data_IF_679124328671
#
_entry.id   IF_679124328671
#
_cell.length_a   1.000
_cell.length_b   1.000
_cell.length_c   1.000
_cell.angle_alpha   90.00
_cell.angle_beta   90.00
_cell.angle_gamma   90.00
#
_symmetry.space_group_name_H-M   'P 1'
#
loop_
_entity.id
_entity.type
_entity.pdbx_description
1 polymer ?
#
# COMPACT_ATOMS: atom_id res chain seq x y z
N UNK A 1 -13.69 -16.27 -12.70
CA UNK A 1 -13.01 -15.47 -12.77
C UNK A 1 -11.39 -15.45 -12.16
N UNK A 2 -9.89 -15.97 -12.49
CA UNK A 2 -8.83 -16.12 -11.90
C UNK A 2 -8.89 -14.50 -10.78
N UNK A 3 -7.87 -15.23 -9.68
CA UNK A 3 -7.48 -14.28 -9.26
C UNK A 3 -5.80 -13.52 -9.67
N UNK A 4 -5.75 -12.19 -9.29
CA UNK A 4 -4.75 -11.52 -10.01
C UNK A 4 -4.15 -11.15 -8.30
N UNK A 5 -2.58 -11.09 -8.41
CA UNK A 5 -1.59 -10.51 -7.53
C UNK A 5 -1.47 -9.00 -7.41
N UNK A 6 -2.20 -8.26 -6.57
CA UNK A 6 -1.43 -7.55 -6.37
C UNK A 6 -0.63 -7.05 -5.81
N UNK A 7 -0.22 -7.89 -4.66
CA UNK A 7 0.71 -7.60 -3.65
C UNK A 7 0.83 -8.60 -2.92
N UNK A 8 2.72 -9.75 -2.38
CA UNK A 8 2.80 -10.36 -1.58
C UNK A 8 3.53 -9.91 -0.67
N UNK A 9 4.00 -10.69 0.28
CA UNK A 9 5.11 -10.86 1.31
C UNK A 9 5.39 -12.33 1.65
N UNK A 10 6.39 -12.77 1.48
CA UNK A 10 6.54 -14.02 1.49
C UNK A 10 7.84 -14.08 2.29
N UNK A 11 7.65 -14.51 3.78
CA UNK A 11 8.67 -15.08 4.74
C UNK A 11 9.94 -15.69 4.60
N UNK A 12 11.02 -14.83 4.65
CA UNK A 12 12.22 -15.95 3.75
C UNK A 12 12.83 -17.25 4.97
N UNK A 13 12.67 -17.11 6.08
CA UNK A 13 12.53 -17.64 6.92
C UNK A 13 11.59 -18.64 7.79
N UNK A 14 10.07 -18.61 7.51
CA UNK A 14 8.74 -19.39 7.48
C UNK A 14 9.20 -19.02 9.05
N UNK A 15 9.14 -18.43 10.06
CA UNK A 15 9.36 -17.71 11.18
C UNK A 15 7.66 -16.84 11.49
N UNK A 16 7.38 -16.52 10.65
CA UNK A 16 6.07 -15.53 10.25
C UNK A 16 5.32 -16.36 9.45
N UNK A 17 3.90 -15.32 9.34
CA UNK A 17 3.09 -15.00 8.08
C UNK A 17 3.73 -14.97 7.15
N UNK A 18 2.94 -15.65 5.84
CA UNK A 18 2.95 -15.22 4.21
C UNK A 18 1.98 -14.42 4.17
N UNK A 19 1.46 -13.62 3.33
CA UNK A 19 0.45 -12.75 3.21
C UNK A 19 0.66 -11.81 1.82
N UNK A 20 -0.65 -12.40 1.39
CA UNK A 20 -0.99 -11.82 -0.35
C UNK A 20 -2.44 -10.69 0.19
N UNK A 21 -2.09 -10.12 -1.32
CA UNK A 21 -3.69 -9.49 -1.50
C UNK A 21 -3.86 -9.74 -2.74
N UNK A 22 -5.11 -10.35 -3.43
CA UNK A 22 -5.76 -10.61 -4.59
C UNK A 22 -6.78 -9.90 -5.02
N UNK A 23 -6.67 -9.64 -5.85
CA UNK A 23 -7.86 -9.26 -6.81
C UNK A 23 -8.90 -10.68 -7.32
N UNK A 24 -10.20 -10.67 -7.45
CA UNK A 24 -11.31 -11.27 -7.60
C UNK A 24 -11.95 -10.48 -8.46
N UNK A 25 -12.57 -10.42 -9.73
CA UNK A 25 -13.79 -9.35 -9.89
C UNK A 25 -13.36 -8.01 -9.65
N UNK A 26 -14.24 -7.03 -8.75
CA UNK A 26 -14.09 -5.90 -8.26
C UNK A 26 -13.60 -5.84 -6.71
N UNK A 27 -13.19 -6.97 -6.30
CA UNK A 27 -13.02 -7.40 -5.26
C UNK A 27 -11.56 -7.35 -3.91
N UNK A 28 -11.39 -7.56 -3.44
CA UNK A 28 -9.48 -7.58 -2.95
C UNK A 28 -9.49 -8.58 -1.19
N UNK A 29 -9.22 -9.97 -1.74
CA UNK A 29 -8.99 -10.90 -0.74
C UNK A 29 -7.87 -11.18 -0.76
N UNK A 30 -7.36 -11.16 1.02
CA UNK A 30 -6.22 -11.76 1.73
C UNK A 30 -5.84 -12.90 2.35
N UNK A 31 -5.45 -13.86 1.37
CA UNK A 31 -4.99 -15.20 2.20
C UNK A 31 -4.05 -14.87 3.19
N UNK A 32 -3.39 -15.55 3.83
CA UNK A 32 -2.95 -15.79 5.19
C UNK A 32 -2.26 -17.42 5.11
N UNK A 33 -1.34 -17.08 5.10
CA UNK A 33 -0.43 -18.76 5.12
C UNK A 33 0.51 -18.47 6.49
N UNK A 34 0.34 -19.73 7.51
CA UNK A 34 0.98 -19.46 8.47
C UNK A 34 2.40 -20.05 8.47
N UNK A 35 3.44 -20.05 9.19
CA UNK A 35 4.47 -20.40 8.54
C UNK A 35 4.30 -22.26 8.99
N UNK A 36 5.41 -22.64 7.77
CA UNK A 36 5.62 -24.36 7.97
C UNK A 36 4.51 -25.04 7.21
N UNK A 37 3.73 -23.92 6.52
CA UNK A 37 2.60 -24.73 5.79
C UNK A 37 2.82 -25.12 4.14
N UNK A 38 4.11 -24.34 3.43
CA UNK A 38 4.08 -24.74 2.41
C UNK A 38 6.14 -23.83 2.57
N UNK A 39 7.06 -24.82 1.54
CA UNK A 39 8.05 -24.46 1.08
C UNK A 39 8.10 -23.21 0.78
N UNK A 40 9.03 -21.92 0.44
CA UNK A 40 9.04 -21.24 -0.42
C UNK A 40 9.12 -20.77 -1.66
N UNK A 41 9.69 -21.91 -2.31
CA UNK A 41 9.76 -22.24 -3.72
C UNK A 41 8.18 -22.01 -4.13
N UNK A 42 7.23 -22.86 -3.50
CA UNK A 42 5.83 -22.85 -3.32
C UNK A 42 4.97 -21.43 -2.98
N UNK A 43 5.20 -21.07 -2.15
CA UNK A 43 5.11 -19.77 -1.91
C UNK A 43 5.34 -18.33 -2.71
N UNK A 44 6.69 -18.94 -3.64
CA UNK A 44 7.23 -17.76 -4.82
C UNK A 44 6.03 -17.27 -5.34
N UNK A 45 5.43 -19.15 -5.90
CA UNK A 45 4.68 -19.55 -7.31
C UNK A 45 2.80 -19.49 -7.11
N UNK A 46 2.37 -18.43 -6.78
CA UNK A 46 1.47 -18.48 -5.79
C UNK A 46 -0.11 -18.80 -5.73
N UNK A 47 -0.35 -18.74 -6.74
CA UNK A 47 -1.98 -18.68 -7.33
C UNK A 47 -2.57 -20.24 -7.59
N UNK A 48 -1.11 -20.91 -8.06
CA UNK A 48 -1.72 -22.14 -8.61
C UNK A 48 -1.53 -23.13 -7.50
N UNK A 49 -0.44 -22.88 -6.59
CA UNK A 49 -0.08 -23.72 -5.66
C UNK A 49 -0.41 -23.57 -3.92
N UNK A 50 -1.48 -22.71 -3.92
CA UNK A 50 -2.54 -22.39 -3.26
C UNK A 50 -3.54 -23.52 -3.38
N UNK A 51 -4.53 -23.81 -1.98
CA UNK A 51 -5.85 -24.49 -1.74
C UNK A 51 -6.47 -23.40 -2.89
N UNK A 52 -7.39 -24.49 -3.49
CA UNK A 52 -8.47 -23.64 -4.16
C UNK A 52 -9.55 -22.98 -3.25
N UNK A 53 -9.23 -21.53 -3.11
CA UNK A 53 -10.00 -20.34 -2.20
C UNK A 53 -11.69 -20.42 -2.98
N UNK A 54 -12.74 -20.65 -2.58
CA UNK A 54 -14.07 -19.97 -3.34
C UNK A 54 -14.46 -18.49 -3.26
N UNK A 55 -13.66 -17.92 -4.89
CA UNK A 55 -12.92 -16.79 -4.84
C UNK A 55 -14.34 -15.82 -5.18
N UNK A 56 -15.61 -16.87 -5.64
CA UNK A 56 -16.68 -15.72 -5.94
C UNK A 56 -17.64 -15.95 -5.02
N UNK A 57 -17.20 -16.37 -3.84
CA UNK A 57 -18.14 -16.15 -1.95
C UNK A 57 -17.21 -14.95 -1.46
N UNK A 58 -18.36 -14.52 -0.49
CA UNK A 58 -18.21 -13.01 0.19
C UNK A 58 -17.52 -13.23 1.37
N UNK A 59 -16.56 -13.24 1.18
CA UNK A 59 -14.97 -12.89 1.91
C UNK A 59 -13.81 -12.22 2.08
N UNK A 60 -13.16 -11.95 2.91
CA UNK A 60 -12.13 -11.09 3.29
C UNK A 60 -10.99 -11.82 3.52
N UNK A 61 -10.60 -12.05 4.23
CA UNK A 61 -9.53 -13.01 4.94
C UNK A 61 -9.76 -14.54 4.98
N UNK A 62 -8.80 -15.12 4.47
CA UNK A 62 -8.29 -16.91 3.96
C UNK A 62 -7.08 -16.80 5.25
N UNK A 63 -7.29 -17.51 6.10
CA UNK A 63 -5.88 -18.51 6.64
C UNK A 63 -5.44 -19.64 6.51
N UNK A 64 -4.46 -20.19 6.04
CA UNK A 64 -4.30 -21.43 5.48
C UNK A 64 -3.34 -21.83 6.43
N UNK A 65 -3.13 -22.88 7.09
CA UNK A 65 -2.44 -23.39 7.96
C UNK A 65 -1.68 -25.27 7.23
N UNK A 66 -0.86 -25.54 8.23
CA UNK A 66 -0.93 -26.98 7.71
C UNK A 66 -1.20 -27.58 9.18
N UNK A 67 -1.57 -28.63 9.46
CA UNK A 67 -1.71 -29.75 10.68
C UNK A 67 -0.62 -29.87 10.92
N UNK A 68 -0.24 -29.80 12.68
CA UNK A 68 1.66 -30.54 12.69
C UNK A 68 1.47 -32.10 12.98
N UNK A 69 -0.22 -32.83 13.22
CA UNK A 69 -0.08 -34.03 13.81
C UNK A 69 -0.39 -35.21 11.90
N UNK A 70 -1.82 -34.37 11.01
CA UNK A 70 -1.70 -35.09 9.98
C UNK A 70 -1.11 -34.48 8.99
N UNK A 71 -0.75 -33.29 9.31
CA UNK A 71 0.10 -32.93 7.41
C UNK A 71 -1.08 -32.25 6.58
N UNK A 72 -2.09 -32.20 7.49
CA UNK A 72 -3.10 -31.58 6.14
C UNK A 72 -3.20 -30.17 6.49
N UNK A 73 -3.74 -29.67 4.64
CA UNK A 73 -4.41 -28.56 4.82
C UNK A 73 -5.53 -28.00 5.73
N UNK A 74 -5.34 -26.81 6.44
CA UNK A 74 -6.56 -26.07 6.85
C UNK A 74 -6.74 -24.91 6.91
N UNK A 75 -8.30 -24.66 6.03
CA UNK A 75 -8.63 -23.49 5.36
C UNK A 75 -9.57 -23.17 6.45
N UNK A 76 -9.75 -21.82 6.91
CA UNK A 76 -10.36 -20.64 7.55
C UNK A 76 -11.11 -19.82 6.83
N UNK A 77 -12.42 -18.94 6.82
CA UNK A 77 -12.75 -18.16 5.71
C UNK A 77 -13.34 -17.02 6.84
N UNK A 78 -13.26 -15.92 6.31
CA UNK A 78 -14.15 -14.83 7.35
C UNK A 78 -14.22 -13.48 6.51
N UNK A 79 -15.50 -12.81 7.15
CA UNK A 79 -15.89 -11.51 6.44
C UNK A 79 -14.94 -10.67 7.52
N UNK A 80 -13.59 -10.16 7.65
CA UNK A 80 -13.45 -9.26 8.70
C UNK A 80 -13.26 -7.97 8.26
N UNK A 81 -13.75 -7.06 8.73
CA UNK A 81 -12.85 -5.55 8.14
C UNK A 81 -12.01 -5.34 8.48
N UNK A 82 -11.42 -4.88 7.79
CA UNK A 82 -10.10 -4.87 7.87
C UNK A 82 -9.69 -3.07 8.58
N UNK A 83 -8.39 -2.55 9.00
CA UNK A 83 -7.94 -1.71 9.95
C UNK A 83 -7.60 -0.56 8.52
N UNK A 84 -8.16 0.65 8.91
CA UNK A 84 -8.06 1.71 8.14
C UNK A 84 -7.36 2.85 8.88
N UNK A 85 -6.71 3.70 8.06
CA UNK A 85 -6.15 5.01 7.98
C UNK A 85 -7.30 5.99 8.67
N UNK A 86 -6.47 6.59 10.19
CA UNK A 86 -7.72 7.61 10.56
C UNK A 86 -7.83 8.83 10.28
N UNK A 87 -6.50 9.60 10.17
CA UNK A 87 -6.11 10.81 9.96
C UNK A 87 -7.22 10.98 8.29
N UNK A 88 -8.44 11.28 8.25
CA UNK A 88 -9.27 11.46 7.43
C UNK A 88 -9.28 13.39 6.66
N UNK A 89 -7.97 13.29 6.59
CA UNK A 89 -8.57 15.34 6.74
C UNK A 89 -8.37 15.67 5.17
N UNK A 90 -8.15 14.82 4.21
CA UNK A 90 -8.55 15.30 2.26
C UNK A 90 -9.86 14.58 2.01
N UNK A 91 -10.78 15.68 1.28
CA UNK A 91 -11.58 15.22 0.76
C UNK A 91 -11.43 14.24 -0.19
N UNK A 92 -11.27 14.25 -1.70
CA UNK A 92 -10.70 13.61 -2.12
C UNK A 92 -10.70 12.03 -1.79
N UNK A 93 -11.45 11.04 -2.57
CA UNK A 93 -11.02 10.13 -2.46
C UNK A 93 -10.95 8.88 -3.91
N UNK A 94 -9.79 7.94 -4.10
CA UNK A 94 -10.34 7.35 -5.66
C UNK A 94 -9.63 5.94 -5.00
N UNK A 95 -10.43 4.96 -5.87
CA UNK A 95 -10.31 3.76 -5.91
C UNK A 95 -9.28 3.17 -5.69
N UNK A 96 -8.21 2.58 -5.54
CA UNK A 96 -7.18 1.43 -5.62
C UNK A 96 -7.05 0.92 -7.36
N UNK A 97 -8.34 0.52 -7.24
CA UNK A 97 -8.43 -0.20 -8.40
C UNK A 97 -8.85 0.22 -10.21
N UNK A 98 -8.81 1.71 -9.38
CA UNK A 98 -8.58 2.67 -10.78
C UNK A 98 -7.46 3.36 -11.15
N UNK A 99 -6.74 3.20 -10.38
CA UNK A 99 -5.44 3.81 -10.14
C UNK A 99 -4.47 2.31 -11.70
N UNK A 100 -4.05 3.48 -12.67
CA UNK A 100 -3.15 2.40 -13.41
C UNK A 100 -1.77 2.76 -13.08
N UNK A 101 -1.28 1.89 -12.67
CA UNK A 101 0.41 1.69 -11.94
C UNK A 101 1.12 1.50 -13.25
N UNK A 102 2.03 2.99 -13.41
CA UNK A 102 2.97 2.87 -14.43
C UNK A 102 4.46 2.65 -13.83
N UNK A 103 4.59 2.74 -13.09
CA UNK A 103 5.98 2.06 -12.11
C UNK A 103 6.12 2.03 -10.84
N UNK A 104 6.85 0.78 -10.51
CA UNK A 104 7.43 0.41 -8.84
C UNK A 104 8.31 1.50 -8.74
N UNK A 105 8.07 1.86 -7.36
CA UNK A 105 9.42 2.73 -6.91
C UNK A 105 9.67 2.08 -5.45
N UNK A 106 9.03 1.41 -4.60
CA UNK A 106 9.47 0.66 -3.21
C UNK A 106 8.11 -0.20 -3.51
N UNK A 107 8.50 -1.23 -2.03
CA UNK A 107 7.06 -1.79 -1.74
C UNK A 107 5.72 -1.41 -1.61
N UNK A 108 6.06 -0.47 -0.83
CA UNK A 108 4.78 0.46 -0.57
C UNK A 108 4.52 1.49 -1.87
N UNK A 109 5.49 1.98 -2.45
CA UNK A 109 5.51 3.45 -3.61
C UNK A 109 5.22 2.54 -4.41
N UNK A 110 4.31 3.55 -5.52
CA UNK A 110 4.83 3.84 -7.19
C UNK A 110 4.21 4.54 -8.11
N UNK A 111 4.21 4.89 -9.28
CA UNK A 111 3.72 5.78 -9.79
C UNK A 111 2.31 5.23 -10.43
N UNK A 112 1.40 6.24 -10.92
CA UNK A 112 0.26 6.03 -11.11
C UNK A 112 -0.46 7.16 -11.82
N UNK A 113 -1.28 6.92 -12.59
CA UNK A 113 -2.25 7.49 -13.55
C UNK A 113 -3.43 7.49 -12.86
N UNK A 114 -4.33 8.42 -12.72
CA UNK A 114 -5.76 8.20 -12.15
C UNK A 114 -6.64 9.02 -13.22
N UNK A 115 -8.05 8.72 -13.63
CA UNK A 115 -8.45 8.96 -14.57
C UNK A 115 -9.78 9.55 -14.21
N UNK A 116 -9.98 9.98 -12.60
CA UNK A 116 -11.03 10.16 -11.86
C UNK A 116 -10.25 11.48 -11.12
N UNK A 117 -9.48 11.77 -11.01
CA UNK A 117 -8.90 12.91 -10.76
C UNK A 117 -8.81 14.34 -11.92
N UNK A 118 -8.85 13.55 -12.96
CA UNK A 118 -8.01 13.96 -14.45
C UNK A 118 -9.48 15.16 -15.06
N UNK A 119 -10.67 15.84 -14.38
CA UNK A 119 -10.29 17.01 -15.84
C UNK A 119 -9.90 18.26 -14.82
N UNK A 120 -9.20 18.84 -15.95
CA UNK A 120 -8.13 20.43 -15.15
C UNK A 120 -6.63 20.74 -14.98
N UNK A 121 -6.17 20.89 -15.79
CA UNK A 121 -5.45 22.28 -16.19
C UNK A 121 -4.41 22.68 -15.04
N UNK A 122 -3.90 21.93 -14.04
CA UNK A 122 -3.03 22.09 -12.59
C UNK A 122 -1.81 21.71 -12.68
N UNK A 123 -1.98 19.89 -13.08
CA UNK A 123 -0.58 18.99 -12.67
C UNK A 123 -0.15 19.66 -14.03
N UNK A 124 1.57 19.86 -13.69
CA UNK A 124 2.62 19.30 -14.87
C UNK A 124 2.28 18.53 -15.22
N UNK A 125 2.18 17.24 -14.28
CA UNK A 125 2.43 15.98 -14.59
C UNK A 125 1.70 14.97 -14.56
N UNK A 126 1.00 14.10 -15.58
CA UNK A 126 -0.11 13.31 -15.31
C UNK A 126 0.19 12.19 -14.62
N UNK A 127 1.16 11.74 -14.17
CA UNK A 127 2.22 11.35 -13.15
C UNK A 127 1.42 11.45 -11.99
N UNK A 128 1.13 10.26 -10.79
CA UNK A 128 1.33 10.89 -9.47
C UNK A 128 1.71 9.88 -8.65
N UNK A 129 2.45 10.15 -7.61
CA UNK A 129 2.94 9.11 -6.51
C UNK A 129 1.42 8.34 -5.53
N UNK A 130 1.76 7.16 -5.46
CA UNK A 130 0.72 6.23 -4.83
C UNK A 130 1.41 5.86 -3.86
N UNK A 131 1.27 6.03 -2.69
CA UNK A 131 1.88 4.82 -1.60
C UNK A 131 0.35 4.36 -0.67
N UNK A 132 0.86 3.59 -0.17
CA UNK A 132 -0.63 2.38 0.07
C UNK A 132 0.32 1.50 1.11
N UNK A 133 -0.56 0.96 2.20
CA UNK A 133 -0.11 -0.16 3.15
C UNK A 133 -0.95 -1.40 2.28
N UNK A 134 -0.04 -2.27 1.63
CA UNK A 134 -0.73 -3.56 1.00
C UNK A 134 -1.04 -4.27 1.87
N UNK A 135 -0.56 -4.32 3.32
CA UNK A 135 -0.99 -5.27 4.49
C UNK A 135 -1.23 -4.36 5.93
N UNK A 136 -1.98 -4.91 6.46
CA UNK A 136 -2.73 -4.28 7.84
C UNK A 136 -1.16 -3.53 8.94
N UNK A 137 0.01 -4.66 9.18
CA UNK A 137 1.31 -4.29 9.51
C UNK A 137 2.02 -3.09 9.06
N UNK A 138 1.30 -2.75 7.90
CA UNK A 138 2.15 -1.44 7.31
C UNK A 138 1.07 -0.32 7.68
N UNK A 139 0.34 -0.49 7.76
CA UNK A 139 -1.01 0.93 7.71
C UNK A 139 -0.48 2.38 8.73
N UNK A 140 0.51 1.59 10.47
CA UNK A 140 0.98 2.65 11.20
C UNK A 140 1.73 3.78 10.18
N UNK A 141 2.69 2.97 9.72
CA UNK A 141 3.71 4.11 8.75
C UNK A 141 2.94 4.92 7.89
N UNK A 142 2.03 4.30 6.66
CA UNK A 142 1.00 5.30 6.42
C UNK A 142 0.32 6.17 7.31
N UNK A 143 -0.40 5.82 8.42
CA UNK A 143 -0.84 6.73 8.71
C UNK A 143 -0.27 8.19 9.67
N UNK A 144 1.25 7.54 10.20
CA UNK A 144 2.10 8.46 10.42
C UNK A 144 2.62 9.82 9.36
N UNK A 145 2.98 8.99 7.80
CA UNK A 145 3.12 9.97 7.00
C UNK A 145 2.16 10.71 6.44
N UNK A 146 0.43 10.27 6.59
CA UNK A 146 -0.50 11.03 6.03
C UNK A 146 -0.29 11.89 7.20
N UNK A 147 -0.38 12.42 8.32
CA UNK A 147 -0.45 12.85 9.53
C UNK A 147 0.83 14.07 9.40
N UNK A 148 1.82 13.57 8.72
CA UNK A 148 2.95 14.45 8.21
C UNK A 148 2.49 15.42 7.33
N UNK A 149 2.20 14.60 6.45
CA UNK A 149 1.61 15.56 5.04
C UNK A 149 0.47 16.55 5.85
N UNK A 150 -0.41 16.36 6.08
CA UNK A 150 -1.33 17.17 7.00
C UNK A 150 -0.71 18.14 7.59
N UNK A 151 0.29 18.23 8.18
CA UNK A 151 1.08 19.18 9.00
C UNK A 151 1.56 20.45 8.03
N UNK A 152 2.24 19.54 7.23
CA UNK A 152 3.25 19.95 6.11
C UNK A 152 2.46 20.94 5.20
N UNK A 153 0.66 20.61 4.71
CA UNK A 153 0.07 21.66 4.15
C UNK A 153 0.19 23.16 3.95
N UNK A 154 0.42 23.26 2.51
CA UNK A 154 0.54 25.21 2.52
C UNK A 154 2.08 25.58 2.84
N UNK A 155 3.21 25.16 3.17
CA UNK A 155 4.04 24.95 4.03
C UNK A 155 5.20 25.47 2.95
N UNK A 156 4.84 24.69 1.88
CA UNK A 156 5.94 24.55 0.30
C UNK A 156 6.96 23.69 0.86
N UNK A 157 7.01 22.78 2.09
CA UNK A 157 8.15 21.62 2.12
C UNK A 157 8.17 20.54 1.77
N UNK A 158 6.88 19.67 1.34
CA UNK A 158 6.44 18.83 1.37
C UNK A 158 5.71 18.54 -0.45
N UNK A 159 6.02 17.69 -0.85
CA UNK A 159 4.69 17.90 -2.16
C UNK A 159 3.42 17.50 -1.73
N UNK A 160 2.24 18.17 -2.81
CA UNK A 160 1.25 18.30 -2.58
C UNK A 160 0.89 17.00 -2.19
N UNK A 161 -0.10 17.00 -1.36
CA UNK A 161 -1.19 15.73 -1.07
C UNK A 161 -2.53 15.89 -2.39
N UNK A 162 -2.82 15.45 -3.00
CA UNK A 162 -4.14 14.86 -3.72
C UNK A 162 -4.91 14.17 -3.17
N UNK A 163 -5.13 13.14 -2.32
CA UNK A 163 -6.42 12.60 -1.91
C UNK A 163 -6.13 11.46 -1.28
N UNK A 164 -7.05 10.55 -0.70
CA UNK A 164 -6.95 9.08 -0.29
C UNK A 164 -7.12 8.15 -0.84
N UNK A 165 -6.24 7.31 -1.03
CA UNK A 165 -5.99 5.83 -1.85
C UNK A 165 -7.05 4.80 -0.92
N UNK A 166 -8.22 4.66 -1.34
CA UNK A 166 -9.35 3.15 -0.74
C UNK A 166 -9.22 2.33 -1.34
N UNK A 167 -9.52 1.24 -0.90
CA UNK A 167 -9.88 -0.22 -1.43
C UNK A 167 -10.87 -0.93 -0.55
N UNK A 168 -12.28 -1.10 -1.24
CA UNK A 168 -13.25 -1.50 -0.34
C UNK A 168 -13.96 -0.54 0.77
N UNK A 169 -13.94 0.47 0.46
CA UNK A 169 -14.16 1.74 1.35
C UNK A 169 -12.76 2.30 2.36
N UNK A 170 -12.42 1.05 2.82
CA UNK A 170 -11.14 1.27 3.78
C UNK A 170 -9.95 1.99 3.22
N UNK A 171 -9.27 3.50 3.88
CA UNK A 171 -8.52 3.97 3.47
C UNK A 171 -7.25 3.05 3.61
N UNK A 172 -6.39 2.93 2.70
CA UNK A 172 -5.16 2.19 3.00
C UNK A 172 -3.89 3.14 2.58
N UNK A 173 -4.18 4.52 1.93
CA UNK A 173 -3.01 4.63 1.53
C UNK A 173 -3.29 5.95 1.11
N UNK A 174 -2.36 7.07 0.53
CA UNK A 174 -2.63 8.22 -0.31
C UNK A 174 -2.03 8.30 -1.81
N UNK A 175 -2.35 9.38 -2.55
CA UNK A 175 -1.57 10.07 -3.51
C UNK A 175 -1.09 11.13 -2.95
N UNK A 176 0.41 11.48 -4.12
CA UNK A 176 0.82 12.80 -3.82
C UNK A 176 0.87 13.19 -5.52
N UNK A 177 1.73 14.73 -5.50
CA UNK A 177 2.26 15.07 -6.84
C UNK A 177 3.28 14.47 -6.94
N UNK A 178 4.04 14.05 -7.97
CA UNK A 178 5.26 14.07 -8.76
C UNK A 178 5.76 14.76 -9.10
N UNK A 179 7.07 15.02 -8.06
CA UNK A 179 8.06 16.21 -8.37
C UNK A 179 9.37 15.61 -9.43
N UNK A 180 9.34 16.71 -10.32
CA UNK A 180 10.21 16.36 -11.45
C UNK A 180 11.24 17.32 -10.95
N UNK A 181 12.47 16.70 -10.90
CA UNK A 181 14.33 17.67 -10.27
C UNK A 181 15.13 16.19 -10.23
N UNK A 182 16.29 16.54 -9.72
CA UNK A 182 17.51 15.55 -9.62
C UNK A 182 17.31 15.80 -7.97
N UNK A 183 17.92 14.51 -7.37
CA UNK A 183 18.26 14.52 -6.06
C UNK A 183 19.65 15.57 -5.45
N UNK A 184 19.27 16.00 -4.44
CA UNK A 184 20.31 17.06 -4.15
C UNK A 184 21.70 15.81 -3.92
N UNK A 185 22.58 17.17 -4.24
CA UNK A 185 23.84 17.19 -4.22
C UNK A 185 24.61 17.53 -2.56
N UNK A 186 25.83 17.45 -2.88
CA UNK A 186 26.73 17.89 -1.59
C UNK A 186 26.54 19.70 -1.97
N UNK A 187 26.64 19.91 -3.55
CA UNK A 187 26.59 21.39 -3.79
C UNK A 187 25.48 22.06 -3.29
N UNK A 188 24.23 21.31 -3.10
CA UNK A 188 23.28 22.04 -2.32
C UNK A 188 23.02 22.06 -0.98
N UNK A 189 23.88 21.59 -0.17
CA UNK A 189 24.02 21.42 1.69
C UNK A 189 23.71 22.81 1.40
N UNK A 190 23.73 24.06 1.51
CA UNK A 190 22.92 25.16 2.08
C UNK A 190 21.65 25.08 2.16
N UNK A 191 21.11 25.06 0.89
CA UNK A 191 19.90 24.64 0.53
C UNK A 191 18.86 24.08 0.77
N UNK A 192 19.40 22.72 1.67
CA UNK A 192 18.84 21.79 1.99
C UNK A 192 18.68 22.06 3.69
N UNK A 193 20.09 22.81 4.21
CA UNK A 193 19.86 23.15 5.87
C UNK A 193 19.25 24.31 6.15
N UNK A 194 19.09 25.39 4.77
CA UNK A 194 17.43 26.08 5.15
C UNK A 194 16.61 25.38 4.96
N UNK A 195 16.04 24.63 4.18
CA UNK A 195 15.08 23.53 4.39
C UNK A 195 14.34 23.18 5.23
N UNK A 196 15.27 22.35 5.80
CA UNK A 196 15.64 21.31 6.76
C UNK A 196 15.35 22.51 8.49
N UNK A 197 16.02 23.14 8.19
CA UNK A 197 15.60 24.63 9.57
C UNK A 197 14.21 25.05 9.37
N UNK A 198 13.71 25.67 8.44
CA UNK A 198 12.71 25.78 7.96
C UNK A 198 11.55 24.52 8.53
N UNK A 199 11.50 23.41 8.61
CA UNK A 199 11.03 21.99 8.62
C UNK A 199 11.15 21.89 10.24
N UNK A 200 12.49 21.89 11.25
CA UNK A 200 12.28 21.74 12.43
C UNK A 200 11.76 23.75 13.13
N UNK A 201 11.40 24.47 12.60
CA UNK A 201 10.96 25.42 13.39
C UNK A 201 9.31 24.77 13.46
N UNK A 202 8.86 24.08 12.15
CA UNK A 202 7.35 23.61 12.72
C UNK A 202 7.23 22.15 13.74
N UNK A 203 8.28 22.56 14.91
CA UNK A 203 8.48 21.16 15.31
C UNK A 203 8.65 19.81 14.75
N UNK A 204 8.94 19.62 13.30
CA UNK A 204 8.62 18.04 12.99
C UNK A 204 10.43 17.92 12.55
N UNK A 205 10.67 16.42 12.52
CA UNK A 205 12.05 15.79 12.54
C UNK A 205 11.99 15.24 10.90
N UNK A 206 12.72 15.27 10.27
CA UNK A 206 12.99 13.92 8.86
C UNK A 206 13.80 13.02 9.54
N UNK A 207 13.78 11.99 8.98
CA UNK A 207 14.23 10.95 9.40
C UNK A 207 13.61 9.39 10.22
#
# INVERSE_FOLDING_TARGET
>A
MQPVILSMEVDDDDSFESEYRLRTGNQVKYPIISPRTFDRDTLSFPIQSLPRLPYNEEWTVAHISRDKTSGDLKTSISNRTLADVRCRWHHIRVDFLELEKTKQLTAMAFEAVSHSILPTTLLSSATIIAKIARFEWELPRIQQETRAYQLLEGSGLAPRFLGHIHENGRIMGFLMEKIEGRFASFQDLSVCETALGKLHELGLMHG
#
